data_IF_785488787685
#
_entry.id   IF_785488787685
#
_cell.length_a   1.000
_cell.length_b   1.000
_cell.length_c   1.000
_cell.angle_alpha   90.00
_cell.angle_beta   90.00
_cell.angle_gamma   90.00
#
_symmetry.space_group_name_H-M   'P 1'
#
loop_
_entity.id
_entity.type
_entity.pdbx_description
1 polymer ?
#
# COMPACT_ATOMS: atom_id res chain seq x y z
N UNK A 1 8.49 -24.77 -26.07
CA UNK A 1 8.06 -23.75 -25.52
C UNK A 1 9.82 -23.80 -24.59
N UNK A 2 10.78 -23.26 -25.04
CA UNK A 2 11.97 -23.02 -25.09
C UNK A 2 12.57 -21.78 -24.59
N UNK A 3 12.07 -20.89 -24.65
CA UNK A 3 12.19 -19.84 -25.07
C UNK A 3 12.93 -18.92 -23.43
N UNK A 4 13.08 -19.56 -22.13
CA UNK A 4 12.84 -18.87 -21.10
C UNK A 4 14.16 -18.41 -20.75
N UNK A 5 15.51 -18.92 -21.38
CA UNK A 5 16.69 -19.09 -21.07
C UNK A 5 17.60 -18.68 -21.77
N UNK A 6 18.06 -17.45 -22.31
CA UNK A 6 18.76 -17.16 -23.78
C UNK A 6 19.88 -16.14 -22.76
N UNK A 7 20.01 -15.82 -21.10
CA UNK A 7 20.71 -14.73 -20.66
C UNK A 7 21.75 -16.00 -20.37
N UNK A 8 22.53 -16.88 -20.41
CA UNK A 8 23.19 -17.63 -20.20
C UNK A 8 24.85 -17.05 -21.01
N UNK A 9 24.52 -16.95 -22.40
CA UNK A 9 25.58 -16.89 -23.54
C UNK A 9 25.87 -14.65 -23.24
N UNK A 10 25.27 -14.03 -22.82
CA UNK A 10 25.72 -13.01 -22.09
C UNK A 10 27.07 -13.25 -20.85
N UNK A 11 27.21 -14.18 -20.51
CA UNK A 11 28.46 -14.24 -19.37
C UNK A 11 29.38 -15.74 -19.53
N UNK A 12 28.46 -15.86 -20.55
CA UNK A 12 29.69 -17.43 -20.78
C UNK A 12 30.83 -16.91 -21.58
N UNK A 13 31.21 -16.18 -21.60
CA UNK A 13 32.36 -15.29 -22.32
C UNK A 13 33.25 -16.57 -23.06
N UNK A 14 33.14 -17.10 -24.21
CA UNK A 14 34.56 -17.70 -24.69
C UNK A 14 35.79 -16.55 -24.68
N UNK A 15 36.58 -16.35 -24.05
CA UNK A 15 37.57 -15.38 -23.40
C UNK A 15 38.51 -15.24 -24.96
N UNK A 16 37.87 -15.65 -26.52
CA UNK A 16 37.92 -15.36 -27.67
C UNK A 16 37.13 -14.27 -28.58
N UNK A 17 36.23 -13.63 -27.48
CA UNK A 17 35.81 -12.39 -28.28
C UNK A 17 36.82 -11.56 -27.49
N UNK A 18 37.70 -11.04 -27.81
CA UNK A 18 38.49 -9.92 -27.99
C UNK A 18 38.09 -8.55 -27.72
N UNK A 19 38.07 -7.89 -26.81
CA UNK A 19 38.80 -6.88 -26.52
C UNK A 19 38.99 -5.28 -27.67
N UNK A 20 37.74 -5.04 -28.62
CA UNK A 20 36.92 -4.57 -29.10
C UNK A 20 35.91 -3.99 -29.33
N UNK A 21 35.23 -4.30 -27.85
CA UNK A 21 33.64 -3.97 -28.17
C UNK A 21 33.34 -1.88 -27.69
N UNK A 22 33.23 -1.81 -29.54
CA UNK A 22 33.12 -0.24 -29.10
C UNK A 22 32.23 0.80 -27.97
N UNK A 23 32.42 1.30 -27.62
CA UNK A 23 31.28 1.91 -26.18
C UNK A 23 30.34 1.64 -26.48
N UNK A 24 29.88 2.10 -27.83
CA UNK A 24 28.81 2.05 -28.47
C UNK A 24 27.79 0.92 -28.52
N UNK A 25 28.32 -0.19 -28.59
CA UNK A 25 27.99 -1.50 -28.81
C UNK A 25 27.83 -1.68 -27.20
N UNK A 26 28.63 -1.80 -26.21
CA UNK A 26 28.25 -2.02 -24.71
C UNK A 26 27.40 -1.10 -24.32
N UNK A 27 27.02 0.37 -24.63
CA UNK A 27 25.98 1.25 -24.64
C UNK A 27 24.70 0.59 -24.83
N UNK A 28 25.10 0.02 -26.24
CA UNK A 28 23.44 -0.18 -27.01
C UNK A 28 23.16 -2.17 -26.14
N UNK A 29 23.86 -2.83 -25.55
CA UNK A 29 23.74 -4.28 -25.03
C UNK A 29 22.94 -3.51 -23.53
N UNK A 30 23.33 -2.65 -22.73
CA UNK A 30 23.39 -2.29 -21.84
C UNK A 30 21.47 -1.80 -21.78
N UNK A 31 21.40 -0.66 -22.69
CA UNK A 31 19.91 0.06 -22.96
C UNK A 31 19.23 -1.07 -23.23
N UNK A 32 19.30 -1.74 -24.01
CA UNK A 32 18.67 -2.91 -24.53
C UNK A 32 18.12 -3.76 -23.35
N UNK A 33 19.18 -4.65 -22.39
CA UNK A 33 18.81 -5.45 -21.46
C UNK A 33 17.84 -4.11 -20.62
N UNK A 34 18.26 -2.87 -20.16
CA UNK A 34 17.18 -1.99 -19.30
C UNK A 34 15.90 -1.96 -19.57
N UNK A 35 15.82 -1.87 -21.16
CA UNK A 35 14.81 -1.57 -21.51
C UNK A 35 13.92 -2.80 -21.53
N UNK A 36 14.21 -4.11 -21.29
CA UNK A 36 13.64 -5.29 -21.17
C UNK A 36 13.06 -5.19 -20.06
N UNK A 37 13.99 -5.58 -19.23
CA UNK A 37 13.86 -5.10 -17.77
C UNK A 37 12.78 -4.35 -17.43
N UNK A 38 12.37 -3.27 -18.03
CA UNK A 38 11.54 -2.69 -17.59
C UNK A 38 9.90 -3.00 -18.07
N UNK A 39 10.34 -3.40 -19.46
CA UNK A 39 9.22 -4.07 -20.00
C UNK A 39 8.07 -5.18 -19.33
N UNK A 40 9.49 -6.15 -18.57
CA UNK A 40 8.62 -7.08 -17.55
C UNK A 40 8.45 -6.68 -16.29
N UNK A 41 8.99 -5.70 -15.86
CA UNK A 41 8.41 -5.21 -14.23
C UNK A 41 7.29 -4.49 -14.60
N UNK A 42 6.96 -3.60 -16.32
CA UNK A 42 5.85 -3.30 -15.99
C UNK A 42 4.95 -4.14 -16.22
N UNK A 43 4.86 -5.66 -17.23
CA UNK A 43 4.15 -6.98 -17.15
C UNK A 43 3.76 -7.27 -15.92
N UNK A 44 4.82 -7.22 -15.47
CA UNK A 44 4.72 -8.44 -13.79
C UNK A 44 3.82 -7.38 -13.33
N UNK A 45 4.08 -6.24 -12.71
CA UNK A 45 3.14 -5.07 -11.87
C UNK A 45 1.45 -5.60 -12.44
N UNK A 46 1.37 -5.12 -13.66
CA UNK A 46 0.18 -5.03 -14.38
C UNK A 46 -0.45 -6.77 -14.17
N UNK A 47 -0.01 -7.92 -14.33
CA UNK A 47 -0.66 -9.18 -13.58
C UNK A 47 -0.56 -9.36 -12.08
N UNK A 48 0.08 -8.59 -11.33
CA UNK A 48 0.27 -8.38 -10.05
C UNK A 48 -1.25 -7.26 -9.57
N UNK A 49 -1.10 -6.35 -10.35
CA UNK A 49 -2.60 -5.48 -9.75
C UNK A 49 -3.80 -6.27 -10.32
N UNK A 50 -3.86 -6.72 -11.48
CA UNK A 50 -5.33 -7.77 -11.79
C UNK A 50 -5.71 -8.94 -10.65
N UNK A 51 -4.64 -9.71 -10.49
CA UNK A 51 -4.61 -10.83 -9.40
C UNK A 51 -4.70 -10.47 -7.80
N UNK A 52 -4.34 -8.61 -7.55
CA UNK A 52 -4.81 -7.96 -6.59
C UNK A 52 -6.34 -7.96 -6.97
N UNK A 53 -6.57 -7.40 -7.62
CA UNK A 53 -7.90 -6.92 -8.32
C UNK A 53 -8.97 -7.83 -7.98
N UNK A 54 -8.75 -9.12 -8.66
CA UNK A 54 -9.63 -10.24 -8.51
C UNK A 54 -9.53 -10.61 -7.13
N UNK A 55 -8.41 -11.17 -6.42
CA UNK A 55 -8.97 -11.02 -5.01
C UNK A 55 -9.80 -9.99 -3.95
N UNK A 56 -9.96 -9.02 -4.71
CA UNK A 56 -10.19 -7.80 -4.20
C UNK A 56 -9.58 -7.40 -2.46
N UNK A 57 -8.21 -7.98 -2.63
CA UNK A 57 -7.39 -7.52 -1.58
C UNK A 57 -6.86 -6.19 -1.66
N UNK A 58 -7.18 -5.22 -0.87
CA UNK A 58 -6.87 -3.95 -0.81
C UNK A 58 -5.60 -3.97 -1.13
N UNK A 59 -5.04 -2.81 -2.57
CA UNK A 59 -3.93 -2.40 -2.50
C UNK A 59 -3.55 -1.63 -1.39
N UNK A 60 -2.52 -1.90 -0.49
CA UNK A 60 -1.43 -1.14 -0.12
C UNK A 60 -0.26 -0.70 -1.00
N UNK A 61 -0.18 0.58 -0.42
CA UNK A 61 0.95 1.16 -1.45
C UNK A 61 2.17 0.98 -1.01
N UNK A 62 2.46 -0.22 -0.44
CA UNK A 62 3.66 -0.84 0.19
C UNK A 62 3.57 -2.28 -0.97
N UNK A 63 2.13 -2.97 -1.34
CA UNK A 63 2.41 -4.53 -1.89
C UNK A 63 2.77 -3.99 -3.18
N UNK A 64 2.63 -2.56 -3.93
CA UNK A 64 2.77 -2.22 -5.23
C UNK A 64 4.64 -2.68 -5.38
N UNK A 65 5.34 -2.47 -3.96
CA UNK A 65 7.02 -2.53 -4.22
C UNK A 65 7.59 -4.10 -3.85
N UNK A 66 6.50 -4.87 -3.30
CA UNK A 66 6.93 -6.18 -3.25
C UNK A 66 7.65 -7.08 -4.60
N UNK A 67 7.52 -6.55 -5.72
CA UNK A 67 8.04 -7.82 -6.78
C UNK A 67 9.83 -7.05 -6.86
N UNK A 68 9.82 -5.66 -6.65
CA UNK A 68 11.07 -5.78 -6.21
C UNK A 68 11.88 -5.82 -5.54
N UNK A 69 11.41 -6.36 -4.36
CA UNK A 69 11.93 -7.40 -3.14
C UNK A 69 12.64 -8.77 -4.02
N UNK A 70 11.30 -9.21 -4.30
CA UNK A 70 11.56 -10.95 -4.47
C UNK A 70 12.32 -11.22 -6.12
N UNK A 71 12.34 -10.04 -6.84
CA UNK A 71 13.14 -10.70 -8.21
C UNK A 71 14.21 -10.66 -8.04
N UNK A 72 14.75 -9.77 -6.95
CA UNK A 72 16.25 -10.05 -6.35
C UNK A 72 16.75 -11.11 -5.63
N UNK A 73 15.93 -11.76 -5.20
CA UNK A 73 15.94 -13.01 -4.67
C UNK A 73 16.69 -14.18 -5.55
N UNK A 74 15.37 -14.08 -6.48
CA UNK A 74 15.55 -14.93 -8.11
C UNK A 74 17.16 -14.48 -8.42
N UNK A 75 17.07 -13.62 -9.37
CA UNK A 75 18.67 -12.82 -9.73
C UNK A 75 19.22 -13.19 -9.17
N UNK A 76 19.73 -12.87 -7.79
CA UNK A 76 21.14 -13.56 -6.70
C UNK A 76 21.58 -15.04 -6.29
N UNK A 77 20.35 -15.71 -6.57
CA UNK A 77 20.13 -17.47 -6.59
C UNK A 77 20.97 -17.69 -7.99
N UNK A 78 20.45 -16.99 -8.99
CA UNK A 78 20.70 -17.68 -10.33
C UNK A 78 22.07 -17.00 -10.56
N UNK A 79 22.69 -15.59 -10.00
CA UNK A 79 23.90 -15.50 -10.66
C UNK A 79 25.35 -15.53 -9.22
N UNK A 80 24.96 -15.99 -8.10
CA UNK A 80 25.81 -16.32 -7.07
C UNK A 80 27.14 -17.52 -6.96
N UNK A 81 27.14 -18.49 -8.14
CA UNK A 81 28.40 -18.82 -8.63
C UNK A 81 29.40 -17.90 -8.76
N UNK A 82 29.34 -16.97 -9.96
CA UNK A 82 30.43 -16.39 -10.15
C UNK A 82 30.77 -14.85 -9.68
N UNK A 83 29.40 -14.13 -9.67
CA UNK A 83 29.59 -12.54 -9.69
C UNK A 83 29.42 -11.71 -8.43
N UNK A 84 29.06 -12.17 -7.44
CA UNK A 84 29.37 -11.97 -5.54
C UNK A 84 29.51 -10.40 -5.87
N UNK A 85 31.09 -9.61 -6.15
CA UNK A 85 31.07 -8.06 -5.89
C UNK A 85 30.05 -7.49 -6.62
N UNK A 86 29.69 -7.45 -7.86
CA UNK A 86 29.10 -6.56 -9.03
C UNK A 86 27.53 -6.91 -8.37
N UNK A 87 27.12 -7.71 -7.54
CA UNK A 87 25.97 -7.62 -6.79
C UNK A 87 25.76 -6.68 -5.69
N UNK A 88 26.70 -6.13 -5.08
CA UNK A 88 26.29 -5.45 -3.73
C UNK A 88 25.97 -4.03 -4.06
N UNK A 89 26.07 -3.80 -5.58
CA UNK A 89 25.96 -2.24 -6.00
C UNK A 89 24.23 -1.84 -5.91
N UNK A 90 23.58 -2.99 -6.77
CA UNK A 90 22.11 -2.88 -6.66
C UNK A 90 21.36 -3.14 -5.89
N UNK A 91 22.24 -4.45 -5.11
CA UNK A 91 21.53 -4.39 -3.61
C UNK A 91 21.45 -3.11 -2.86
N UNK A 92 22.70 -2.60 -2.76
CA UNK A 92 22.43 -1.57 -1.42
C UNK A 92 21.46 -0.63 -2.22
N UNK A 93 21.56 -0.35 -3.64
CA UNK A 93 20.66 1.10 -4.39
C UNK A 93 18.97 0.37 -3.89
N UNK A 94 18.28 -1.01 -4.14
CA UNK A 94 17.38 -1.15 -3.10
C UNK A 94 17.15 -0.94 -2.06
N UNK A 95 17.72 -1.36 -1.56
CA UNK A 95 17.71 -1.21 0.23
C UNK A 95 17.58 0.23 0.66
N UNK A 96 18.66 0.92 0.34
CA UNK A 96 18.04 2.57 0.30
C UNK A 96 17.11 3.03 -0.32
N UNK A 97 16.83 2.40 -1.72
CA UNK A 97 15.23 2.95 -1.67
C UNK A 97 14.01 2.76 -0.96
N UNK A 98 13.95 1.42 -0.58
CA UNK A 98 13.03 0.81 0.27
C UNK A 98 13.05 1.63 1.36
N UNK A 99 14.08 1.64 2.15
CA UNK A 99 14.15 2.50 3.48
C UNK A 99 13.84 3.78 3.04
N UNK A 100 13.82 4.66 2.03
CA UNK A 100 13.60 6.00 1.57
C UNK A 100 12.08 5.74 1.15
N UNK A 101 11.51 4.79 0.81
CA UNK A 101 10.01 4.89 0.75
C UNK A 101 9.85 4.26 2.05
N UNK A 102 10.28 3.35 3.02
CA UNK A 102 9.26 3.43 4.16
C UNK A 102 9.27 4.94 4.90
N UNK A 103 10.54 5.45 5.03
CA UNK A 103 10.40 6.44 5.33
C UNK A 103 9.37 7.46 5.15
N UNK A 104 9.22 7.96 4.03
CA UNK A 104 8.58 8.93 3.09
C UNK A 104 6.93 8.59 2.96
N UNK A 105 6.49 7.46 2.72
CA UNK A 105 5.42 6.95 2.81
C UNK A 105 4.78 7.14 4.24
N UNK A 106 3.76 8.38 4.77
CA UNK A 106 3.24 8.73 6.22
C UNK A 106 2.56 6.97 6.56
N UNK A 107 3.06 6.90 7.71
CA UNK A 107 2.89 5.49 8.26
C UNK A 107 0.91 6.07 8.92
N UNK A 108 -0.26 4.61 8.41
CA UNK A 108 -1.19 5.24 8.82
C UNK A 108 -1.40 5.52 10.21
N UNK A 109 -2.51 5.81 10.76
CA UNK A 109 -2.36 6.37 12.37
C UNK A 109 -3.22 4.94 12.60
N UNK A 110 -2.11 4.36 13.79
CA UNK A 110 -2.77 3.04 14.77
C UNK A 110 -3.18 3.89 16.43
N UNK A 111 -3.52 2.58 16.55
CA UNK A 111 -4.03 3.33 18.20
C UNK A 111 -3.26 3.95 19.07
N UNK A 112 -1.87 3.95 19.31
CA UNK A 112 -0.82 4.28 19.73
C UNK A 112 -1.03 5.66 19.48
N UNK A 113 -0.75 6.02 18.00
CA UNK A 113 -0.47 6.89 17.72
C UNK A 113 -1.74 7.66 17.27
N UNK A 114 -2.82 7.86 17.36
CA UNK A 114 -4.19 7.99 17.94
C UNK A 114 -3.99 9.81 18.17
N UNK A 115 -3.88 9.90 19.29
CA UNK A 115 -2.97 11.11 20.45
C UNK A 115 -2.48 12.26 19.20
N UNK A 116 -1.43 11.78 18.80
CA UNK A 116 -0.53 12.52 17.92
C UNK A 116 -1.46 13.13 16.42
N UNK A 117 -2.00 12.94 16.14
CA UNK A 117 -3.02 12.81 14.91
C UNK A 117 -4.00 13.22 15.30
N UNK A 118 -4.76 13.55 16.99
CA UNK A 118 -6.06 13.49 16.82
C UNK A 118 -6.33 15.24 16.52
N UNK A 119 -5.48 15.95 16.24
CA UNK A 119 -6.01 17.45 15.97
C UNK A 119 -6.63 17.33 14.23
N UNK A 120 -5.55 16.77 13.69
CA UNK A 120 -6.17 16.75 12.54
C UNK A 120 -7.32 15.86 12.17
N UNK A 121 -7.63 14.80 12.90
CA UNK A 121 -8.93 14.07 12.91
C UNK A 121 -10.30 14.87 13.44
N UNK A 122 -10.05 15.80 14.35
CA UNK A 122 -10.79 17.29 14.91
C UNK A 122 -10.89 17.75 13.59
N UNK A 123 -10.54 18.63 12.61
CA UNK A 123 -10.35 19.33 12.04
C UNK A 123 -11.16 18.70 10.81
N UNK A 124 -10.96 17.11 10.47
CA UNK A 124 -11.72 16.39 9.55
C UNK A 124 -12.80 16.48 9.63
N UNK A 125 -13.07 16.01 10.88
CA UNK A 125 -14.90 16.33 11.29
C UNK A 125 -15.51 17.48 11.11
N UNK A 126 -14.48 18.71 11.84
CA UNK A 126 -15.09 20.32 11.13
C UNK A 126 -15.68 20.28 9.72
N UNK A 127 -14.83 20.08 9.13
CA UNK A 127 -14.62 19.66 7.31
C UNK A 127 -16.20 19.39 6.99
N UNK A 128 -16.65 17.93 7.51
CA UNK A 128 -17.38 17.23 7.47
C UNK A 128 -18.87 18.04 7.91
N UNK A 129 -18.56 18.27 9.13
CA UNK A 129 -20.03 19.47 9.75
C UNK A 129 -20.13 20.84 8.88
N UNK A 130 -19.19 21.41 8.71
CA UNK A 130 -19.20 22.45 7.92
C UNK A 130 -19.63 22.46 6.28
N UNK A 131 -19.90 21.07 5.82
CA UNK A 131 -20.10 21.09 4.49
C UNK A 131 -18.92 20.64 4.05
N UNK A 132 -17.93 21.72 3.96
CA UNK A 132 -16.80 21.67 2.91
C UNK A 132 -16.16 20.21 2.57
N UNK A 133 -16.36 19.18 2.96
CA UNK A 133 -16.55 18.09 2.93
C UNK A 133 -18.19 17.44 2.23
N UNK A 134 -18.39 16.67 1.19
CA UNK A 134 -19.79 17.26 0.24
C UNK A 134 -20.11 15.46 0.82
N UNK A 135 -21.29 15.04 1.32
CA UNK A 135 -21.92 14.04 1.07
C UNK A 135 -22.74 13.86 0.05
N UNK A 136 -23.01 12.74 -0.70
CA UNK A 136 -23.92 12.68 -1.66
C UNK A 136 -25.08 12.88 -1.37
N UNK A 137 -26.02 13.50 -1.71
CA UNK A 137 -27.53 13.76 -1.37
C UNK A 137 -28.06 12.70 -0.96
N UNK A 138 -29.04 11.83 0.01
CA UNK A 138 -30.09 10.79 -0.34
C UNK A 138 -29.53 9.68 0.42
N UNK A 139 -28.20 9.72 0.45
CA UNK A 139 -27.37 8.12 0.76
C UNK A 139 -27.22 7.91 2.45
N UNK A 140 -27.85 7.09 2.96
CA UNK A 140 -27.38 6.91 4.78
C UNK A 140 -26.34 6.75 5.25
N UNK A 141 -25.55 6.06 3.99
CA UNK A 141 -23.98 6.22 3.97
C UNK A 141 -23.27 6.40 2.92
N UNK A 142 -21.94 7.55 2.93
CA UNK A 142 -21.59 7.66 2.21
C UNK A 142 -19.99 7.62 1.99
N UNK A 143 -19.29 7.36 1.09
CA UNK A 143 -17.76 6.94 1.43
C UNK A 143 -17.46 8.61 0.55
N UNK A 144 -16.39 9.13 1.09
CA UNK A 144 -16.26 10.50 0.56
C UNK A 144 -14.41 10.48 0.59
N UNK A 145 -14.01 11.20 -0.58
CA UNK A 145 -12.24 10.95 -0.44
C UNK A 145 -12.08 12.07 0.25
N UNK A 146 -10.98 11.87 1.15
CA UNK A 146 -10.30 13.25 1.83
C UNK A 146 -9.38 13.96 1.22
N UNK A 147 -9.15 15.17 1.02
CA UNK A 147 -8.31 16.09 0.92
C UNK A 147 -6.78 15.47 0.81
N UNK A 148 -5.88 16.00 -0.07
CA UNK A 148 -4.64 15.12 0.06
C UNK A 148 -3.55 15.66 1.48
N UNK A 149 -4.14 16.05 1.91
CA UNK A 149 -3.16 16.55 3.31
C UNK A 149 -3.69 15.83 4.34
N UNK A 150 -4.63 15.40 4.09
CA UNK A 150 -5.16 14.13 5.24
C UNK A 150 -5.68 12.85 4.78
N UNK A 151 -5.14 12.32 4.28
CA UNK A 151 -5.48 10.98 3.28
C UNK A 151 -4.48 10.62 4.11
N UNK A 152 -3.19 10.50 4.56
CA UNK A 152 -2.72 10.06 5.92
C UNK A 152 -3.26 9.40 6.77
N UNK A 153 -4.84 10.10 7.52
CA UNK A 153 -5.54 9.72 8.85
C UNK A 153 -6.28 8.16 7.86
N UNK A 154 -6.33 8.14 6.83
CA UNK A 154 -7.00 6.12 6.12
C UNK A 154 -6.34 5.84 5.96
N UNK A 155 -5.80 4.15 5.96
CA UNK A 155 -4.78 3.66 5.50
C UNK A 155 -5.69 2.82 4.74
N UNK A 156 -7.18 2.16 4.65
CA UNK A 156 -7.76 1.53 3.85
C UNK A 156 -7.51 2.01 2.24
N UNK A 157 -7.74 1.08 1.54
CA UNK A 157 -8.05 1.51 -0.13
C UNK A 157 -8.16 2.77 -0.26
N UNK A 158 -8.28 3.35 -1.39
CA UNK A 158 -9.05 4.60 -1.70
C UNK A 158 -8.68 5.80 -1.15
N UNK A 159 -8.91 5.76 0.27
CA UNK A 159 -8.35 6.58 1.54
C UNK A 159 -9.29 7.69 1.66
N UNK A 160 -10.65 7.05 1.54
CA UNK A 160 -11.84 7.44 1.93
C UNK A 160 -12.36 7.10 3.49
N UNK A 161 -13.02 8.27 3.93
CA UNK A 161 -13.84 8.02 4.91
C UNK A 161 -15.61 7.63 4.98
N UNK A 162 -15.66 6.91 5.78
CA UNK A 162 -17.28 6.38 5.64
C UNK A 162 -17.94 7.77 6.31
N UNK A 163 -19.37 8.02 5.76
CA UNK A 163 -20.09 9.00 7.15
C UNK A 163 -21.85 8.19 6.65
N UNK A 164 -22.19 8.11 7.95
CA UNK A 164 -23.08 7.29 8.30
C UNK A 164 -23.80 8.39 9.20
N UNK A 165 -25.32 8.98 8.21
CA UNK A 165 -26.43 9.62 9.58
C UNK A 165 -27.45 8.64 9.60
N UNK A 166 -27.23 8.92 11.10
CA UNK A 166 -28.55 8.30 12.10
C UNK A 166 -29.34 9.18 12.24
N UNK A 167 -30.59 9.80 11.64
CA UNK A 167 -31.12 11.08 12.43
C UNK A 167 -30.24 11.98 12.31
N UNK A 168 -30.03 12.75 13.50
CA UNK A 168 -29.26 14.43 13.46
C UNK A 168 -27.70 13.64 14.18
N UNK A 169 -27.56 12.62 13.62
CA UNK A 169 -26.56 12.17 14.18
C UNK A 169 -25.47 11.82 12.98
N UNK A 170 -24.43 12.22 13.42
CA UNK A 170 -23.42 11.81 12.21
C UNK A 170 -22.09 11.10 12.92
N UNK A 171 -21.95 9.75 12.17
CA UNK A 171 -20.80 9.38 12.57
C UNK A 171 -19.70 8.28 11.57
N UNK A 172 -18.65 9.24 11.49
CA UNK A 172 -17.68 9.26 10.65
C UNK A 172 -16.62 7.75 11.15
N UNK A 173 -16.40 7.45 10.00
CA UNK A 173 -15.41 6.12 10.32
C UNK A 173 -14.06 6.36 9.51
N UNK A 174 -12.87 6.15 9.86
CA UNK A 174 -11.62 6.40 9.55
C UNK A 174 -10.98 5.16 9.49
N UNK A 175 -11.14 4.57 8.47
CA UNK A 175 -10.35 2.98 8.09
C UNK A 175 -8.96 3.22 8.45
N UNK A 176 -8.63 2.00 9.60
CA UNK A 176 -6.96 2.37 9.62
C UNK A 176 -6.49 1.40 8.75
N UNK A 177 -6.72 0.35 8.83
CA UNK A 177 -5.98 -1.25 8.58
C UNK A 177 -7.27 -1.98 7.84
N UNK A 178 -6.68 -2.96 6.66
CA UNK A 178 -7.52 -4.03 6.24
C UNK A 178 -6.74 -5.04 6.96
N UNK A 179 -7.39 -6.15 7.28
CA UNK A 179 -6.76 -7.21 7.68
C UNK A 179 -6.15 -7.97 6.49
N UNK A 180 -5.17 -8.89 6.59
CA UNK A 180 -4.35 -9.26 5.27
C UNK A 180 -5.22 -10.58 5.00
N UNK A 181 -6.07 -10.67 5.82
CA UNK A 181 -7.07 -12.16 5.69
C UNK A 181 -8.59 -11.69 6.05
N UNK A 182 -9.47 -11.58 4.80
CA UNK A 182 -11.15 -11.49 5.35
C UNK A 182 -11.23 -10.42 4.66
N UNK A 183 -12.50 -9.76 5.80
CA UNK A 183 -12.93 -8.36 5.47
C UNK A 183 -12.57 -7.76 6.82
N UNK A 184 -11.96 -7.83 7.16
CA UNK A 184 -11.53 -7.67 8.87
C UNK A 184 -10.95 -6.06 8.18
N UNK A 185 -11.66 -5.05 9.19
CA UNK A 185 -11.68 -3.62 8.92
C UNK A 185 -11.27 -2.93 10.44
N UNK A 186 -10.12 -2.01 10.65
CA UNK A 186 -9.81 -1.84 11.97
C UNK A 186 -9.68 -0.02 11.53
N UNK A 187 -10.46 0.66 12.63
CA UNK A 187 -10.21 2.12 12.38
C UNK A 187 -11.14 2.90 13.13
N UNK A 188 -11.00 3.86 13.36
CA UNK A 188 -11.26 5.27 14.05
C UNK A 188 -12.63 5.54 14.19
N UNK A 189 -13.61 5.58 14.73
CA UNK A 189 -14.97 6.21 14.94
C UNK A 189 -15.23 7.37 15.78
N UNK A 190 -15.69 8.46 14.87
CA UNK A 190 -16.54 9.80 15.58
C UNK A 190 -17.75 9.34 15.60
N UNK A 191 -18.53 10.00 16.61
CA UNK A 191 -19.95 9.95 17.04
C UNK A 191 -20.30 11.37 17.51
N UNK A 192 -21.38 12.11 16.68
CA UNK A 192 -21.51 13.15 17.64
C UNK A 192 -22.35 13.66 18.58
N UNK A 193 -23.51 12.90 18.70
CA UNK A 193 -24.07 12.53 19.59
C UNK A 193 -23.63 11.86 21.01
N UNK A 194 -22.77 11.80 21.57
CA UNK A 194 -21.84 11.53 22.79
C UNK A 194 -22.55 10.16 23.40
N UNK A 195 -23.10 9.39 22.67
CA UNK A 195 -23.42 8.15 23.03
C UNK A 195 -23.02 7.46 22.81
N UNK A 196 -22.19 6.20 23.77
CA UNK A 196 -22.00 4.87 23.57
C UNK A 196 -21.93 4.08 21.88
N UNK A 197 -21.41 4.04 21.38
CA UNK A 197 -21.38 2.75 20.42
C UNK A 197 -22.08 0.95 21.27
N UNK A 198 -23.13 0.97 20.75
CA UNK A 198 -23.76 0.05 20.93
C UNK A 198 -22.66 -1.27 20.62
N UNK A 199 -22.29 -2.36 21.29
CA UNK A 199 -21.94 -3.39 20.32
C UNK A 199 -22.90 -4.38 20.68
N UNK A 200 -23.57 -4.53 19.64
CA UNK A 200 -24.47 -5.96 19.61
C UNK A 200 -23.52 -6.94 18.64
N UNK A 201 -23.67 -7.92 19.00
CA UNK A 201 -22.20 -9.38 18.69
C UNK A 201 -23.56 -9.53 17.70
N UNK A 202 -22.92 -9.37 16.29
CA UNK A 202 -23.98 -9.46 15.23
C UNK A 202 -23.72 -11.17 14.66
N UNK A 203 -24.48 -12.10 15.55
CA UNK A 203 -24.43 -13.41 14.82
C UNK A 203 -23.01 -13.94 14.88
N UNK A 204 -22.39 -14.82 13.48
CA UNK A 204 -21.36 -15.72 12.71
C UNK A 204 -20.14 -15.07 13.15
N UNK A 205 -20.07 -13.34 13.30
CA UNK A 205 -19.17 -12.44 13.07
C UNK A 205 -18.16 -12.92 14.39
N UNK A 206 -16.66 -13.25 14.64
CA UNK A 206 -16.44 -13.58 15.93
C UNK A 206 -15.53 -12.65 16.60
N UNK A 207 -15.52 -10.95 16.00
CA UNK A 207 -14.43 -10.29 16.40
C UNK A 207 -15.40 -8.80 15.91
N UNK A 208 -16.05 -8.43 16.53
CA UNK A 208 -16.31 -7.23 16.57
C UNK A 208 -16.04 -6.20 18.67
N UNK A 209 -14.64 -5.46 18.39
CA UNK A 209 -14.03 -4.87 19.62
C UNK A 209 -14.84 -3.55 19.12
N UNK A 210 -15.46 -2.53 20.15
CA UNK A 210 -15.24 -1.31 20.13
C UNK A 210 -14.83 -0.66 21.39
N UNK A 211 -14.12 0.50 21.38
CA UNK A 211 -13.12 0.76 22.48
C UNK A 211 -13.09 1.89 22.51
N UNK A 212 -13.53 2.76 23.50
CA UNK A 212 -13.62 4.35 23.82
C UNK A 212 -12.45 4.87 23.79
N UNK A 213 -11.89 6.16 23.40
CA UNK A 213 -10.60 6.42 23.12
C UNK A 213 -10.59 7.74 24.21
N UNK A 214 -11.92 8.39 23.62
CA UNK A 214 -11.88 10.37 24.23
C UNK A 214 -13.32 10.14 24.07
N UNK A 215 -14.29 11.82 24.72
CA UNK A 215 -15.23 11.89 24.50
C UNK A 215 -15.45 11.68 22.72
N UNK A 216 -16.64 11.01 22.27
CA UNK A 216 -17.00 10.62 20.66
C UNK A 216 -16.28 10.06 20.28
N UNK A 217 -14.89 9.33 20.54
CA UNK A 217 -14.05 8.91 19.39
C UNK A 217 -13.83 7.57 20.39
N UNK A 218 -13.94 6.20 19.54
CA UNK A 218 -13.79 4.98 19.45
C UNK A 218 -13.00 4.19 18.94
N UNK A 219 -12.49 3.35 18.88
CA UNK A 219 -11.88 2.23 17.99
C UNK A 219 -12.18 0.97 17.94
N UNK A 220 -12.93 0.80 16.48
CA UNK A 220 -13.51 -0.04 16.00
C UNK A 220 -12.72 -1.46 15.52
N UNK A 221 -13.36 -2.73 15.93
CA UNK A 221 -12.57 -3.68 15.07
C UNK A 221 -13.94 -4.32 14.55
N UNK A 222 -13.97 -4.46 12.98
CA UNK A 222 -14.76 -5.31 12.75
C UNK A 222 -14.86 -5.95 11.25
N UNK A 223 -15.27 -7.59 11.21
CA UNK A 223 -15.23 -8.76 10.18
C UNK A 223 -16.28 -9.01 9.54
#
# INVERSE_FOLDING_TARGET
MTFLFYWPTYFSANPAIGQTASVKEEYRIFLTALLRAIFFLIIYAIVLVLLLAVWQIGISDTLLFWPLLFFWVIYAVIQVKQNFPKIILPFSITIITTILVLLTVPANPTLETFDNHFKSFEEVVAMVKSGQIKTPPGQPVSEVLLPCDYRHLVGCPNRKISITKEGNTNIIFFCSDLGVWGNRKTGFVYRSDRKDISVKPSGNYPYLEVRKLKDRWFWKVED
#
